data_IF_172574038659
#
_entry.id   IF_172574038659
#
_cell.length_a   1.000
_cell.length_b   1.000
_cell.length_c   1.000
_cell.angle_alpha   90.00
_cell.angle_beta   90.00
_cell.angle_gamma   90.00
#
_symmetry.space_group_name_H-M   'P 1'
#
loop_
_entity.id
_entity.type
_entity.pdbx_description
1 polymer ?
#
# COMPACT_ATOMS: atom_id res chain seq x y z
N UNK A 1 3.47 -32.28 5.18
CA UNK A 1 1.68 -31.70 6.32
C UNK A 1 1.72 -30.40 6.27
N UNK A 2 2.35 -29.35 7.08
CA UNK A 2 1.69 -28.06 7.01
C UNK A 2 1.09 -27.45 5.92
N UNK A 3 1.47 -27.39 5.12
CA UNK A 3 0.82 -26.93 3.78
C UNK A 3 -0.51 -27.45 3.30
N UNK A 4 -0.97 -28.46 3.92
CA UNK A 4 -2.37 -29.09 3.27
C UNK A 4 -3.91 -28.25 4.38
N UNK A 5 -3.00 -27.61 5.71
CA UNK A 5 -4.39 -27.51 6.07
C UNK A 5 -4.09 -26.20 6.51
N UNK A 6 -5.49 -25.11 6.16
CA UNK A 6 -5.95 -23.49 5.70
C UNK A 6 -5.47 -23.19 7.44
N UNK A 7 -6.02 -23.41 8.58
CA UNK A 7 -5.26 -22.80 9.37
C UNK A 7 -3.61 -22.18 9.67
N UNK A 8 -2.53 -23.38 9.44
CA UNK A 8 -1.67 -22.94 9.22
C UNK A 8 -0.98 -22.09 8.78
N UNK A 9 -1.32 -22.03 7.60
CA UNK A 9 -1.01 -21.18 6.34
C UNK A 9 -2.11 -19.63 6.56
N UNK A 10 -2.91 -19.68 7.06
CA UNK A 10 -3.70 -18.05 7.09
C UNK A 10 -3.10 -17.28 8.61
N UNK A 11 -2.25 -18.39 9.59
CA UNK A 11 -1.83 -17.85 10.56
C UNK A 11 -0.20 -17.05 10.86
N UNK A 12 0.29 -17.86 9.65
CA UNK A 12 1.79 -17.70 9.23
C UNK A 12 1.98 -16.37 8.40
N UNK A 13 2.77 -15.38 8.79
CA UNK A 13 2.98 -14.24 7.60
C UNK A 13 3.94 -15.12 7.15
N UNK A 14 4.48 -14.99 5.37
CA UNK A 14 4.92 -15.41 4.83
C UNK A 14 6.61 -14.90 5.04
N UNK A 15 7.57 -16.06 4.65
CA UNK A 15 9.26 -15.53 4.89
C UNK A 15 9.93 -15.04 4.07
N UNK A 16 9.02 -14.90 2.95
CA UNK A 16 9.99 -14.90 1.41
C UNK A 16 9.49 -13.58 0.59
N UNK A 17 10.27 -12.33 0.56
CA UNK A 17 9.88 -11.44 0.03
C UNK A 17 8.87 -11.73 -1.22
N UNK A 18 8.25 -10.27 -1.66
CA UNK A 18 7.07 -10.78 -2.62
C UNK A 18 7.83 -10.28 -3.81
N UNK A 19 7.52 -11.89 -4.81
CA UNK A 19 8.31 -11.69 -5.90
C UNK A 19 7.97 -11.14 -6.83
N UNK A 20 8.68 -10.12 -7.50
CA UNK A 20 8.15 -9.28 -8.72
C UNK A 20 9.02 -7.88 -8.64
N UNK A 21 9.31 -7.37 -10.14
CA UNK A 21 9.60 -6.27 -9.87
C UNK A 21 8.60 -4.83 -9.61
N UNK A 22 8.99 -3.62 -9.02
CA UNK A 22 8.05 -2.55 -8.11
C UNK A 22 8.10 -2.12 -9.89
N UNK A 23 6.73 -1.88 -10.26
CA UNK A 23 6.67 -1.25 -11.91
C UNK A 23 5.90 0.00 -11.24
N UNK A 24 6.97 1.09 -11.17
CA UNK A 24 6.97 2.34 -10.91
C UNK A 24 6.07 2.91 -12.38
N UNK A 25 5.31 4.15 -11.89
CA UNK A 25 4.75 4.89 -12.77
C UNK A 25 5.60 5.33 -14.01
N UNK A 26 5.22 5.45 -15.14
CA UNK A 26 6.16 6.11 -16.15
C UNK A 26 6.19 7.61 -15.86
N UNK A 27 7.52 7.92 -16.72
CA UNK A 27 7.79 9.43 -16.28
C UNK A 27 7.03 10.31 -17.11
N UNK A 28 5.88 11.04 -16.25
CA UNK A 28 4.76 11.97 -17.35
C UNK A 28 5.87 12.86 -18.20
N UNK A 29 5.13 13.35 -19.52
CA UNK A 29 6.36 13.57 -20.65
C UNK A 29 5.41 15.19 -20.68
N UNK A 30 3.78 15.35 -20.60
CA UNK A 30 3.20 16.88 -20.56
C UNK A 30 2.95 17.44 -18.77
N UNK A 31 2.34 18.37 -18.57
CA UNK A 31 1.86 19.04 -17.71
C UNK A 31 0.84 18.36 -17.45
N UNK A 32 0.67 17.83 -16.58
CA UNK A 32 -0.80 17.59 -16.11
C UNK A 32 -1.37 15.77 -16.31
N UNK A 33 -0.28 15.11 -16.85
CA UNK A 33 -0.72 13.74 -17.83
C UNK A 33 0.03 12.74 -16.30
N UNK A 34 0.29 12.89 -15.32
CA UNK A 34 -0.22 12.51 -14.27
C UNK A 34 -0.19 12.81 -12.68
N UNK A 35 -1.15 12.56 -11.54
CA UNK A 35 -1.72 12.90 -10.78
C UNK A 35 -1.84 12.21 -9.81
N UNK A 36 -0.33 12.09 -8.33
CA UNK A 36 -0.71 11.18 -7.77
C UNK A 36 -0.91 12.04 -6.26
N UNK A 37 -2.10 11.71 -5.34
CA UNK A 37 -2.63 11.95 -4.34
C UNK A 37 -2.57 10.84 -3.03
N UNK A 38 -2.21 11.89 -2.02
CA UNK A 38 -2.44 10.70 -0.69
C UNK A 38 -2.96 11.37 0.58
N UNK A 39 -3.50 11.07 1.00
CA UNK A 39 -4.39 11.25 2.32
C UNK A 39 -3.58 11.14 3.37
N UNK A 40 -2.93 12.53 4.49
CA UNK A 40 -2.43 12.02 5.60
C UNK A 40 -3.09 12.73 6.69
N UNK A 41 -3.30 11.36 7.77
CA UNK A 41 -4.09 11.46 8.97
C UNK A 41 -4.71 10.22 9.12
N UNK A 42 -4.78 9.80 10.48
CA UNK A 42 -5.97 10.95 11.40
C UNK A 42 -4.99 11.82 12.42
N UNK A 43 -5.68 13.48 12.44
CA UNK A 43 -4.28 14.06 13.18
C UNK A 43 -5.89 14.21 13.90
N UNK A 44 -5.10 15.06 15.50
CA UNK A 44 -6.00 15.41 15.63
C UNK A 44 -6.74 16.64 15.51
N UNK A 45 -8.24 17.00 15.57
CA UNK A 45 -9.08 17.41 14.71
C UNK A 45 -8.75 18.84 14.76
N UNK A 46 -8.18 19.41 13.82
CA UNK A 46 -8.25 21.43 14.02
C UNK A 46 -8.99 21.90 13.41
N UNK A 47 -10.23 23.03 13.86
CA UNK A 47 -11.55 23.29 13.07
C UNK A 47 -12.15 22.61 12.36
N UNK A 48 -12.87 21.31 13.17
CA UNK A 48 -13.47 20.16 12.59
C UNK A 48 -12.90 19.24 11.60
N UNK A 49 -11.59 19.02 10.99
CA UNK A 49 -10.35 18.49 9.97
C UNK A 49 -9.24 17.60 10.78
N UNK A 50 -8.98 16.41 10.56
CA UNK A 50 -8.51 15.76 11.07
C UNK A 50 -7.55 14.77 9.52
N UNK A 51 -7.64 15.06 8.63
CA UNK A 51 -6.83 14.73 7.57
C UNK A 51 -5.92 16.40 6.74
N UNK A 52 -4.96 16.21 6.13
CA UNK A 52 -4.46 16.83 4.82
C UNK A 52 -4.74 16.56 3.43
#
# INVERSE_FOLDING_TARGET
FCRSYKMCICTKAPTTKPRGKIHPLSIPTKLWDSIGMDFIGPFPKSKGHDYL
#
